data_IF_855725713917
#
_entry.id   IF_855725713917
#
_cell.length_a   1.000
_cell.length_b   1.000
_cell.length_c   1.000
_cell.angle_alpha   90.00
_cell.angle_beta   90.00
_cell.angle_gamma   90.00
#
_symmetry.space_group_name_H-M   'P 1'
#
loop_
_entity.id
_entity.type
_entity.pdbx_description
1 polymer ?
#
# COMPACT_ATOMS: atom_id res chain seq x y z
N UNK A 1 -4.13 -1.77 -38.76
CA UNK A 1 -3.41 -0.62 -38.28
C UNK A 1 -3.44 -0.60 -36.85
N UNK A 2 -2.88 -1.01 -36.29
CA UNK A 2 -2.73 -1.37 -34.84
C UNK A 2 -2.41 -0.43 -33.78
N UNK A 3 -3.57 0.66 -33.63
CA UNK A 3 -3.22 1.73 -32.93
C UNK A 3 -3.08 1.49 -31.53
N UNK A 4 -1.27 1.91 -31.20
CA UNK A 4 -0.57 2.72 -30.13
C UNK A 4 -1.34 2.71 -28.86
N UNK A 5 -0.97 1.64 -27.89
CA UNK A 5 -0.17 1.64 -26.64
C UNK A 5 -0.21 2.90 -25.79
N UNK A 6 -0.77 4.45 -26.09
CA UNK A 6 -0.44 5.03 -24.87
C UNK A 6 -2.24 5.85 -24.76
N UNK A 7 -2.26 4.94 -23.81
CA UNK A 7 -3.59 6.42 -22.55
C UNK A 7 -4.21 5.50 -21.78
N UNK A 8 -3.28 5.35 -20.49
CA UNK A 8 -3.67 5.52 -19.33
C UNK A 8 -4.95 6.00 -18.26
N UNK A 9 -5.41 6.53 -19.93
CA UNK A 9 -7.26 6.77 -19.73
C UNK A 9 -7.74 5.54 -19.77
N UNK A 10 -8.59 4.98 -18.79
CA UNK A 10 -9.73 4.13 -18.96
C UNK A 10 -10.78 4.51 -20.12
N UNK A 11 -11.21 3.25 -20.91
CA UNK A 11 -12.06 3.35 -21.86
C UNK A 11 -13.56 4.33 -20.91
N UNK A 12 -14.07 5.17 -21.57
CA UNK A 12 -15.15 5.67 -21.25
C UNK A 12 -16.50 4.98 -20.63
N UNK A 13 -16.54 4.73 -19.59
CA UNK A 13 -17.43 3.70 -18.95
C UNK A 13 -17.29 2.59 -18.42
N UNK A 14 -15.94 1.94 -18.41
CA UNK A 14 -15.09 0.92 -17.76
C UNK A 14 -15.29 1.07 -16.09
N UNK A 15 -15.98 0.38 -15.54
CA UNK A 15 -16.41 0.09 -13.85
C UNK A 15 -15.07 0.45 -13.52
N UNK A 16 -14.65 1.50 -12.54
CA UNK A 16 -13.51 1.67 -11.81
C UNK A 16 -13.61 0.68 -10.26
N UNK A 17 -12.18 -0.23 -10.16
CA UNK A 17 -12.35 -1.03 -9.12
C UNK A 17 -12.47 -0.44 -7.83
N UNK A 18 -13.46 -0.11 -7.21
CA UNK A 18 -14.00 0.51 -5.82
C UNK A 18 -13.19 -0.83 -4.88
N UNK A 19 -12.01 -0.32 -3.96
CA UNK A 19 -11.75 -0.71 -2.92
C UNK A 19 -12.55 -1.36 -1.74
N UNK A 20 -12.24 -3.07 -1.48
CA UNK A 20 -12.95 -2.71 -0.32
C UNK A 20 -13.55 -2.21 1.13
N UNK A 21 -12.56 -1.20 1.27
CA UNK A 21 -13.23 -0.53 2.35
C UNK A 21 -13.78 0.45 1.94
N UNK A 22 -14.30 0.81 0.65
CA UNK A 22 -15.13 1.67 0.27
C UNK A 22 -16.56 1.13 -0.17
N UNK A 23 -16.25 -0.81 -0.19
CA UNK A 23 -17.65 -1.44 -0.76
C UNK A 23 -18.70 -1.40 0.39
N UNK A 24 -20.09 -1.46 0.07
CA UNK A 24 -21.48 -1.67 0.68
C UNK A 24 -21.36 -2.84 0.11
N UNK A 25 -22.14 -4.12 1.08
CA UNK A 25 -22.14 -4.04 2.24
C UNK A 25 -20.54 -3.87 2.87
N UNK A 26 -20.25 -3.59 4.25
CA UNK A 26 -18.89 -3.11 5.05
C UNK A 26 -19.00 -5.08 4.85
N UNK A 27 -17.12 -5.26 4.35
CA UNK A 27 -16.67 -6.41 4.40
C UNK A 27 -15.46 -6.41 5.59
N UNK A 28 -15.18 -6.69 6.92
CA UNK A 28 -14.24 -6.16 7.40
C UNK A 28 -12.87 -6.55 7.09
N UNK A 29 -13.09 -7.90 7.07
CA UNK A 29 -12.04 -8.94 6.54
C UNK A 29 -11.50 -8.91 5.00
N UNK A 30 -12.20 -8.18 3.84
CA UNK A 30 -11.71 -7.78 3.26
C UNK A 30 -10.71 -6.30 2.88
N UNK A 31 -11.40 -5.55 3.70
CA UNK A 31 -10.73 -4.35 4.07
C UNK A 31 -9.55 -4.34 4.63
N UNK A 32 -9.60 -5.42 5.56
CA UNK A 32 -8.10 -5.79 6.43
C UNK A 32 -6.98 -5.96 5.57
N UNK A 33 -7.65 -7.07 4.80
CA UNK A 33 -6.73 -7.55 3.74
C UNK A 33 -6.50 -6.29 2.63
N UNK A 34 -7.11 -5.76 1.98
CA UNK A 34 -7.04 -4.64 1.40
C UNK A 34 -5.93 -3.57 1.62
N UNK A 35 -6.34 -3.24 3.18
CA UNK A 35 -5.44 -2.17 3.83
C UNK A 35 -3.83 -2.88 4.04
N UNK A 36 -3.93 -4.20 4.24
CA UNK A 36 -2.31 -4.51 4.58
C UNK A 36 -1.44 -5.39 3.14
N UNK A 37 -2.27 -5.51 1.88
CA UNK A 37 -1.73 -5.83 0.89
C UNK A 37 -1.84 -4.70 -0.11
N UNK A 38 -2.46 -4.17 -0.01
CA UNK A 38 -2.48 -3.18 -1.60
C UNK A 38 -2.72 -1.77 -0.68
N UNK A 39 -2.87 -0.84 0.24
CA UNK A 39 -2.65 0.10 0.55
C UNK A 39 -1.33 0.06 1.39
N UNK A 40 -0.91 -0.56 2.55
CA UNK A 40 0.46 -0.34 3.41
C UNK A 40 1.67 -1.04 2.50
N UNK A 41 1.61 -1.72 1.30
CA UNK A 41 2.39 -2.08 0.24
C UNK A 41 2.75 -1.51 -0.63
N UNK A 42 3.91 -0.91 -1.01
CA UNK A 42 5.06 -1.39 -0.23
C UNK A 42 5.88 -0.63 0.44
N UNK A 43 5.35 0.45 0.38
CA UNK A 43 6.06 2.20 1.00
C UNK A 43 5.99 2.11 2.42
N UNK A 44 5.00 1.46 3.24
CA UNK A 44 4.84 1.55 4.79
C UNK A 44 6.03 0.01 5.07
N UNK A 45 5.69 -0.36 4.70
CA UNK A 45 6.29 -1.85 4.82
C UNK A 45 8.18 -1.59 4.95
N UNK A 46 8.32 -0.63 3.33
CA UNK A 46 9.67 -0.48 3.24
C UNK A 46 9.92 0.44 4.32
N UNK A 47 9.47 1.54 4.57
CA UNK A 47 10.21 2.55 5.72
C UNK A 47 9.79 1.74 7.07
N UNK A 48 9.10 1.20 7.43
CA UNK A 48 8.60 0.31 9.04
C UNK A 48 10.20 -0.25 8.85
N UNK A 49 10.64 -0.79 8.22
CA UNK A 49 12.00 -2.08 7.81
C UNK A 49 12.70 -1.35 8.01
N UNK A 50 12.89 0.01 7.04
CA UNK A 50 14.14 1.13 7.73
C UNK A 50 13.95 1.21 8.61
N UNK A 51 12.76 1.94 9.11
CA UNK A 51 13.17 2.53 10.32
C UNK A 51 13.83 1.63 11.75
N UNK A 52 12.95 0.08 11.50
CA UNK A 52 14.01 -0.92 12.17
C UNK A 52 15.33 -1.04 12.20
N UNK A 53 16.01 -0.73 11.15
CA UNK A 53 17.08 -0.87 10.82
C UNK A 53 18.15 0.24 11.32
N UNK A 54 17.56 1.15 10.93
CA UNK A 54 17.97 2.47 11.69
C UNK A 54 18.05 2.39 13.35
N UNK A 55 17.30 2.16 13.93
CA UNK A 55 16.90 2.04 15.51
C UNK A 55 18.18 0.99 15.89
N UNK A 56 18.27 -0.47 15.44
CA UNK A 56 19.27 -1.28 15.59
C UNK A 56 20.42 -1.17 15.42
N UNK A 57 21.32 -0.73 14.04
CA UNK A 57 22.35 -0.74 13.42
C UNK A 57 22.47 1.06 13.67
N UNK A 58 22.09 1.94 13.32
CA UNK A 58 22.71 3.47 13.01
C UNK A 58 22.06 4.44 14.82
N UNK A 59 21.32 3.87 15.43
CA UNK A 59 21.45 4.61 16.93
C UNK A 59 21.65 3.87 17.92
N UNK A 60 22.33 2.74 18.34
CA UNK A 60 22.64 1.83 19.26
C UNK A 60 22.50 2.77 20.77
N UNK A 61 23.33 3.45 20.82
CA UNK A 61 23.51 4.32 22.24
C UNK A 61 22.51 5.07 22.81
N UNK A 62 21.00 5.47 21.81
CA UNK A 62 19.46 5.53 22.29
C UNK A 62 18.87 4.39 22.92
N UNK A 63 19.69 3.11 22.30
CA UNK A 63 18.56 1.71 22.50
C UNK A 63 18.68 1.69 23.93
N UNK A 64 20.29 1.75 24.97
CA UNK A 64 20.74 1.72 25.68
C UNK A 64 19.95 2.45 27.20
N UNK A 65 19.63 3.84 26.89
CA UNK A 65 19.18 4.98 27.86
C UNK A 65 18.12 4.44 27.95
N UNK A 66 17.34 3.93 28.09
CA UNK A 66 15.93 4.06 28.10
C UNK A 66 15.81 2.89 29.50
#
# INVERSE_FOLDING_TARGET
>A
MDKSSRTAVPDVGAPIRVPAMYSWPPRPLAALRWLLGEYLFPWVYLFAALAIVCWHFFTPDLQFRI
#
